data_IF_470722071761
#
_entry.id   IF_470722071761
#
_cell.length_a   1.000
_cell.length_b   1.000
_cell.length_c   1.000
_cell.angle_alpha   90.00
_cell.angle_beta   90.00
_cell.angle_gamma   90.00
#
_symmetry.space_group_name_H-M   'P 1'
#
loop_
_entity.id
_entity.type
_entity.pdbx_description
1 polymer ?
#
# COMPACT_ATOMS: atom_id res chain seq x y z
N UNK A 1 3.97 1.12 11.09
CA UNK A 1 3.68 0.18 9.68
C UNK A 1 4.14 0.68 8.79
N UNK A 2 5.12 2.26 8.53
CA UNK A 2 6.13 2.58 7.54
C UNK A 2 7.31 2.03 7.45
N UNK A 3 7.82 1.60 8.51
CA UNK A 3 9.29 0.81 8.87
C UNK A 3 9.33 -0.26 9.06
N UNK A 4 8.21 -0.76 8.83
CA UNK A 4 8.11 -2.03 8.69
C UNK A 4 7.61 -2.62 7.06
N UNK A 5 7.50 -1.48 6.40
CA UNK A 5 7.14 -1.80 4.76
C UNK A 5 8.44 -1.46 4.11
N UNK A 6 8.95 -0.64 4.56
CA UNK A 6 10.65 -0.51 4.00
C UNK A 6 11.00 -1.86 3.57
N UNK A 7 11.22 -2.96 4.06
CA UNK A 7 11.88 -3.77 3.40
C UNK A 7 11.94 -4.97 2.62
N UNK A 8 10.34 -4.20 2.81
CA UNK A 8 9.24 -5.05 1.36
C UNK A 8 9.70 -4.24 0.33
N UNK A 9 9.37 -2.79 0.29
CA UNK A 9 10.02 -2.03 -0.56
C UNK A 9 10.80 -2.16 -1.26
N UNK A 10 11.80 -2.65 -0.55
CA UNK A 10 13.60 -2.63 -1.14
C UNK A 10 13.58 -3.96 -1.87
N UNK A 11 13.11 -5.08 -1.07
CA UNK A 11 12.77 -6.70 -1.98
C UNK A 11 12.51 -6.36 -3.09
N UNK A 12 10.96 -5.70 -3.73
CA UNK A 12 10.75 -5.28 -4.84
C UNK A 12 11.01 -3.92 -5.96
N UNK A 13 12.01 -3.32 -5.24
CA UNK A 13 11.96 -1.93 -6.05
C UNK A 13 11.00 -1.05 -6.44
N UNK A 14 10.03 -0.77 -5.56
CA UNK A 14 9.20 -0.52 -5.46
C UNK A 14 9.24 0.63 -4.56
N UNK A 15 8.47 1.95 -4.95
CA UNK A 15 8.50 2.93 -3.47
C UNK A 15 6.98 2.77 -3.02
N UNK A 16 6.59 4.14 -1.88
CA UNK A 16 5.69 4.08 -1.15
C UNK A 16 5.08 5.25 -1.26
N UNK A 17 4.14 5.70 -1.60
CA UNK A 17 3.44 7.70 -1.77
C UNK A 17 2.79 7.32 -0.28
N UNK A 18 3.26 8.84 0.53
CA UNK A 18 2.39 9.20 1.84
C UNK A 18 1.84 9.93 1.09
N UNK A 19 0.31 9.68 1.52
CA UNK A 19 -0.48 10.52 0.88
C UNK A 19 -1.30 10.84 2.22
N UNK A 20 -1.66 12.69 2.48
CA UNK A 20 -2.34 13.02 3.46
C UNK A 20 -3.87 12.45 3.12
N UNK A 21 -4.58 11.97 4.12
CA UNK A 21 -5.93 11.89 3.87
C UNK A 21 -7.10 12.56 4.35
N UNK A 22 -6.36 14.21 5.26
CA UNK A 22 -7.17 15.22 5.84
C UNK A 22 -7.02 15.82 4.37
N UNK A 23 -6.54 16.41 3.69
CA UNK A 23 -5.93 16.95 2.21
C UNK A 23 -7.15 16.71 1.29
N UNK A 24 -8.04 15.63 1.36
CA UNK A 24 -8.60 14.71 0.24
C UNK A 24 -9.89 14.62 1.25
N UNK A 25 -11.11 15.28 0.72
CA UNK A 25 -12.68 14.94 1.16
C UNK A 25 -12.83 13.38 1.31
N UNK A 26 -12.76 12.93 -0.06
CA UNK A 26 -12.96 11.68 -0.32
C UNK A 26 -12.19 10.40 0.60
N UNK A 27 -10.97 11.08 0.52
CA UNK A 27 -10.37 10.29 1.35
C UNK A 27 -10.04 10.16 3.15
N UNK A 28 -10.51 11.33 3.21
CA UNK A 28 -11.31 11.47 5.10
C UNK A 28 -12.49 10.90 4.80
N UNK A 29 -13.48 10.82 4.38
CA UNK A 29 -14.42 10.36 4.33
C UNK A 29 -15.32 8.94 4.24
N UNK A 30 -13.55 8.32 3.48
CA UNK A 30 -13.22 6.76 3.72
C UNK A 30 -12.36 6.57 4.44
N UNK A 31 -11.57 6.99 5.04
CA UNK A 31 -10.51 6.25 5.93
C UNK A 31 -10.68 6.74 7.46
N UNK A 32 -10.51 8.66 7.22
CA UNK A 32 -10.94 9.30 8.70
C UNK A 32 -9.99 8.46 9.37
N UNK A 33 -10.31 7.57 10.66
CA UNK A 33 -9.57 7.16 11.54
C UNK A 33 -8.66 6.37 11.80
N UNK A 34 -9.16 5.72 10.29
CA UNK A 34 -8.42 3.92 10.12
C UNK A 34 -7.04 4.49 9.65
N UNK A 35 -6.52 5.72 9.79
CA UNK A 35 -4.75 5.77 9.57
C UNK A 35 -3.95 4.76 10.47
N UNK A 36 -3.08 4.42 9.68
CA UNK A 36 -2.72 4.19 8.47
C UNK A 36 -3.16 3.06 7.84
N UNK A 37 -3.70 3.37 6.94
CA UNK A 37 -4.00 2.90 5.54
C UNK A 37 -2.92 2.02 4.75
N UNK A 38 -2.78 1.01 4.30
CA UNK A 38 -2.16 0.86 3.05
C UNK A 38 -2.94 0.21 1.68
N UNK A 39 -3.18 1.13 0.33
CA UNK A 39 -3.60 0.85 -0.83
C UNK A 39 -2.30 0.39 -2.03
N UNK A 40 -2.67 -0.71 -2.68
CA UNK A 40 -1.94 -1.25 -4.09
C UNK A 40 -3.20 -1.26 -4.90
N UNK A 41 -2.88 -0.65 -5.68
CA UNK A 41 -3.69 0.17 -7.51
C UNK A 41 -5.54 -0.09 -6.95
N UNK A 42 -5.80 0.70 -6.20
CA UNK A 42 -7.03 1.28 -5.45
C UNK A 42 -7.76 -0.13 -4.49
N UNK A 43 -6.84 -1.20 -4.13
CA UNK A 43 -7.19 -2.36 -3.06
C UNK A 43 -6.46 -1.80 -1.75
N UNK A 44 -7.18 -1.93 -0.79
CA UNK A 44 -6.72 -1.50 0.72
C UNK A 44 -5.84 -3.24 1.35
N UNK A 45 -5.26 -3.13 1.63
CA UNK A 45 -4.12 -4.12 2.15
C UNK A 45 -4.46 -4.40 3.43
N UNK A 46 -4.26 -3.45 4.43
CA UNK A 46 -4.53 -3.08 5.72
C UNK A 46 -4.22 -2.02 6.14
N UNK A 47 -5.08 -1.99 7.57
CA UNK A 47 -4.92 -1.08 8.20
C UNK A 47 -4.44 -1.05 9.58
N UNK A 48 -4.00 0.27 10.23
CA UNK A 48 -3.31 -0.26 11.78
C UNK A 48 -2.01 -0.96 11.61
N UNK A 49 -2.32 -2.04 11.23
CA UNK A 49 -0.94 -2.93 11.93
C UNK A 49 -0.90 -3.42 10.22
N UNK A 50 0.50 -3.57 10.36
CA UNK A 50 1.19 -4.44 8.62
C UNK A 50 1.04 -5.82 8.29
N UNK A 51 0.17 -6.01 7.22
CA UNK A 51 -0.12 -7.75 6.88
C UNK A 51 0.79 -8.04 6.14
N UNK A 52 2.40 -8.26 6.49
CA UNK A 52 3.35 -8.39 5.75
C UNK A 52 3.24 -9.20 4.54
N UNK A 53 2.55 -10.65 4.74
CA UNK A 53 2.29 -11.45 3.94
C UNK A 53 1.33 -10.95 2.72
N UNK A 54 0.35 -10.24 2.91
CA UNK A 54 -0.65 -9.74 2.34
C UNK A 54 0.26 -8.43 1.03
N UNK A 55 0.88 -7.96 1.76
CA UNK A 55 1.78 -6.79 0.97
C UNK A 55 2.38 -7.37 0.06
N UNK A 56 3.32 -8.52 0.41
CA UNK A 56 4.40 -9.47 -0.16
C UNK A 56 3.25 -9.91 -1.43
N UNK A 57 2.13 -10.34 -1.64
CA UNK A 57 1.49 -10.88 -2.65
C UNK A 57 0.89 -10.15 -3.47
N UNK A 58 0.67 -8.91 -2.83
CA UNK A 58 0.02 -7.99 -3.63
C UNK A 58 1.06 -7.18 -4.81
N UNK A 59 2.23 -7.26 -3.85
CA UNK A 59 3.57 -6.68 -5.07
C UNK A 59 4.16 -7.73 -5.73
N UNK A 60 4.37 -8.82 -5.59
CA UNK A 60 4.55 -10.31 -6.28
C UNK A 60 3.47 -9.98 -7.77
N UNK A 61 2.17 -10.29 -7.02
CA UNK A 61 1.38 -10.24 -8.24
C UNK A 61 1.14 -8.91 -9.37
N UNK A 62 1.66 -7.72 -8.76
CA UNK A 62 1.39 -6.12 -9.20
C UNK A 62 3.01 -6.58 -10.51
N UNK A 63 3.66 -6.74 -9.88
CA UNK A 63 5.49 -7.15 -10.70
C UNK A 63 5.48 -8.26 -11.91
N UNK A 64 4.25 -9.29 -11.88
CA UNK A 64 3.97 -9.90 -12.71
C UNK A 64 3.05 -9.56 -13.39
N UNK A 65 2.29 -8.71 -13.16
CA UNK A 65 0.87 -7.68 -14.28
C UNK A 65 1.89 -7.00 -15.14
N UNK A 66 2.72 -6.13 -14.27
CA UNK A 66 3.66 -5.26 -15.28
C UNK A 66 4.32 -6.05 -16.14
N UNK A 67 5.07 -7.10 -15.54
CA UNK A 67 5.70 -7.88 -17.29
C UNK A 67 5.35 -8.50 -17.88
N UNK A 68 4.07 -8.77 -17.64
CA UNK A 68 3.15 -9.10 -19.27
C UNK A 68 2.85 -8.53 -19.52
N UNK A 69 2.73 -7.24 -19.91
CA UNK A 69 2.16 -5.80 -20.43
C UNK A 69 3.31 -5.48 -21.30
N UNK A 70 3.06 -5.89 -22.74
CA UNK A 70 3.64 -5.59 -23.33
C UNK A 70 4.45 -4.33 -24.04
#
# INVERSE_FOLDING_TARGET
MRAALEPLLAEFGVQVEVVDVDADPLLEARYNELVPVLVCDGVELCHYHLDAARVRNALAARAACIAAAP
#
